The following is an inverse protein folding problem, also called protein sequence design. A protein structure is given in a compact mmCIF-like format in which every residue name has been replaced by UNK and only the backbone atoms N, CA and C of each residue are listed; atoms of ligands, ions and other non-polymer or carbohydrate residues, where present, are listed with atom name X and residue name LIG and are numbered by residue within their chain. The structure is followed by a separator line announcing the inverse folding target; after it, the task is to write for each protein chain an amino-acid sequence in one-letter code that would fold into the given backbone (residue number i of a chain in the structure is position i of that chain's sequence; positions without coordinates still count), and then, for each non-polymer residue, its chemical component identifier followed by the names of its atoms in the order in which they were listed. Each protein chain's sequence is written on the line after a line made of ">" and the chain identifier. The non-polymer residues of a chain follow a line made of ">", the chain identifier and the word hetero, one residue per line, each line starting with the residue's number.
data_IF_861904786394
#
_entry.id   IF_861904786394
#
_cell.length_a   1.000
_cell.length_b   1.000
_cell.length_c   1.000
_cell.angle_alpha   90.00
_cell.angle_beta   90.00
_cell.angle_gamma   90.00
#
_symmetry.space_group_name_H-M   'P 1'
#
loop_
_entity.id
_entity.type
_entity.pdbx_description
1 polymer ?
#
# COMPACT_ATOMS: atom_id res chain seq x y z
N UNK A 1 0.90 33.55 -4.08
CA UNK A 1 0.82 32.62 -3.40
C UNK A 1 1.48 31.87 -4.79
N UNK A 2 2.65 30.99 -5.10
CA UNK A 2 2.39 30.37 -6.35
C UNK A 2 1.20 29.06 -6.04
N UNK A 3 0.51 28.48 -6.90
CA UNK A 3 -0.39 27.55 -7.06
C UNK A 3 0.29 26.03 -6.40
N UNK A 4 -0.21 25.40 -5.92
CA UNK A 4 0.54 23.85 -5.58
C UNK A 4 0.67 22.97 -7.08
N UNK A 5 1.79 22.62 -7.61
CA UNK A 5 1.53 21.39 -8.12
C UNK A 5 0.44 20.05 -7.63
N UNK A 6 -0.41 19.76 -8.72
CA UNK A 6 -1.01 18.62 -8.28
C UNK A 6 -0.57 17.75 -9.45
N UNK A 7 0.03 16.14 -8.71
CA UNK A 7 0.17 15.15 -9.58
C UNK A 7 -1.08 13.64 -9.44
N UNK A 8 -1.19 13.10 -10.27
CA UNK A 8 -2.42 12.16 -10.33
C UNK A 8 -1.56 10.87 -9.78
N UNK A 9 -2.35 9.36 -9.47
CA UNK A 9 -2.12 8.15 -8.80
C UNK A 9 -0.76 7.42 -9.61
N UNK A 10 -1.11 7.51 -11.04
CA UNK A 10 -0.07 7.52 -11.77
C UNK A 10 1.37 7.63 -11.54
N UNK A 11 1.62 8.98 -11.18
CA UNK A 11 3.04 9.47 -10.83
C UNK A 11 3.37 8.95 -9.18
N UNK A 12 2.81 9.48 -8.30
CA UNK A 12 2.37 8.56 -7.22
C UNK A 12 3.47 6.91 -7.29
N UNK A 13 2.14 6.19 -8.29
CA UNK A 13 3.18 4.94 -8.23
C UNK A 13 4.50 4.78 -9.06
N UNK A 14 4.79 5.51 -9.91
CA UNK A 14 5.83 5.79 -10.52
C UNK A 14 7.21 6.36 -9.40
N UNK A 15 6.74 7.17 -8.06
CA UNK A 15 7.57 6.85 -7.15
C UNK A 15 7.91 6.41 -6.49
N UNK A 16 6.82 4.92 -6.53
CA UNK A 16 6.99 4.01 -5.13
C UNK A 16 6.02 4.20 -4.39
N UNK A 17 5.58 5.68 -4.40
CA UNK A 17 4.81 6.09 -2.93
C UNK A 17 3.34 4.84 -2.76
N UNK A 18 2.84 5.00 -3.74
CA UNK A 18 1.18 4.11 -4.07
C UNK A 18 1.35 2.60 -2.74
N UNK A 19 3.04 1.53 -3.31
CA UNK A 19 3.12 0.57 -2.66
C UNK A 19 3.62 0.98 -0.89
N UNK A 20 4.18 2.00 -0.98
CA UNK A 20 4.77 2.48 0.14
C UNK A 20 3.47 2.97 1.42
N UNK A 21 2.73 3.73 0.87
CA UNK A 21 1.69 4.09 2.07
C UNK A 21 0.99 2.78 1.95
N UNK A 22 0.63 1.65 1.05
CA UNK A 22 -0.10 1.01 1.31
C UNK A 22 0.42 -0.34 2.39
N UNK A 23 1.77 -0.27 2.55
CA UNK A 23 2.65 -0.90 3.27
C UNK A 23 2.69 -0.60 4.73
N UNK A 24 3.11 0.87 4.47
CA UNK A 24 3.29 1.32 6.17
C UNK A 24 2.12 1.93 6.42
N UNK A 25 1.43 2.16 6.01
CA UNK A 25 -0.11 2.98 6.33
C UNK A 25 -1.50 2.44 6.50
N UNK A 26 -1.75 1.81 5.17
CA UNK A 26 -3.02 1.32 5.31
C UNK A 26 -3.16 -0.25 5.31
N UNK A 27 -1.86 -0.91 4.83
CA UNK A 27 -1.90 -2.70 5.47
C UNK A 27 -2.32 -2.87 6.55
N UNK A 28 -1.49 -2.30 7.31
CA UNK A 28 -1.99 -2.44 9.04
C UNK A 28 -3.41 -2.28 9.25
N UNK A 29 -3.79 -1.69 8.83
CA UNK A 29 -5.63 -1.19 9.15
C UNK A 29 -6.58 -2.38 8.68
N UNK A 30 -5.88 -2.66 7.60
CA UNK A 30 -6.93 -3.92 7.15
C UNK A 30 -7.20 -3.34 5.51
N UNK A 31 -6.86 -1.87 4.51
CA UNK A 31 -6.83 -1.30 3.68
C UNK A 31 -5.81 -1.20 2.48
N UNK A 32 -6.74 -1.15 1.51
CA UNK A 32 -5.19 -1.14 0.21
C UNK A 32 -5.85 0.21 -0.69
N UNK A 33 -5.62 0.96 -1.34
CA UNK A 33 -5.80 2.02 -2.19
C UNK A 33 -5.04 1.14 -3.42
N UNK A 34 -5.52 1.08 -5.00
CA UNK A 34 -5.22 0.90 -6.13
C UNK A 34 -5.47 2.51 -6.75
N UNK A 35 -5.35 2.31 -8.28
CA UNK A 35 -5.14 2.90 -9.08
C UNK A 35 -5.74 2.74 -10.40
N UNK A 36 -6.34 3.06 -11.50
CA UNK A 36 -6.58 2.87 -12.46
C UNK A 36 -5.44 3.64 -13.35
N UNK A 37 -4.64 2.55 -14.19
CA UNK A 37 -3.25 2.98 -14.73
C UNK A 37 -3.61 3.96 -15.80
N UNK A 38 -5.20 3.79 -16.65
CA UNK A 38 -5.61 4.37 -17.74
C UNK A 38 -6.04 5.81 -17.23
N UNK A 39 -6.48 6.21 -16.41
CA UNK A 39 -7.19 7.40 -15.90
C UNK A 39 -6.64 8.05 -14.72
N UNK A 40 -5.62 7.45 -14.25
CA UNK A 40 -4.82 8.07 -13.06
C UNK A 40 -5.61 8.42 -11.64
N UNK A 41 -6.79 7.83 -11.95
CA UNK A 41 -7.46 7.97 -11.08
C UNK A 41 -7.32 6.89 -9.66
N UNK A 42 -7.60 6.82 -8.34
CA UNK A 42 -7.98 5.96 -7.20
C UNK A 42 -9.46 5.63 -7.06
N UNK A 43 -9.91 4.56 -7.84
CA UNK A 43 -11.30 4.14 -7.49
C UNK A 43 -11.75 4.12 -5.87
N UNK A 44 -10.71 4.04 -4.80
CA UNK A 44 -10.86 4.20 -3.24
C UNK A 44 -10.32 3.43 -2.76
N UNK A 45 -10.88 3.12 -1.32
CA UNK A 45 -9.56 1.51 -0.61
C UNK A 45 -10.96 0.75 -0.47
N UNK A 46 -10.13 -0.99 -0.41
CA UNK A 46 -10.48 -1.89 -0.15
C UNK A 46 -10.25 -2.37 1.23
N UNK A 47 -11.14 -3.32 1.88
CA UNK A 47 -10.92 -3.12 3.13
C UNK A 47 -10.98 -4.72 3.09
N UNK A 48 -10.11 -5.32 4.50
CA UNK A 48 -9.73 -6.58 4.07
C UNK A 48 -11.37 -7.26 5.05
N UNK A 49 -11.37 -8.57 5.04
CA UNK A 49 -12.70 -9.44 5.99
C UNK A 49 -11.51 -9.74 6.98
N UNK A 50 -10.62 -10.38 6.69
CA UNK A 50 -9.41 -10.98 7.45
C UNK A 50 -8.66 -10.79 8.55
N UNK A 51 -8.32 -9.17 8.53
CA UNK A 51 -7.36 -8.44 8.65
C UNK A 51 -6.37 -7.39 8.47
N UNK A 52 -4.91 -7.20 8.52
CA UNK A 52 -3.78 -6.49 7.69
C UNK A 52 -3.88 -7.74 6.19
N UNK A 53 -3.24 -6.41 5.32
CA UNK A 53 -2.78 -7.09 4.30
C UNK A 53 -1.40 -7.13 4.68
N UNK A 54 -0.31 -7.68 3.91
CA UNK A 54 0.71 -7.72 3.97
C UNK A 54 1.18 -8.35 2.60
N UNK A 55 2.68 -7.55 1.78
CA UNK A 55 3.31 -7.56 0.96
C UNK A 55 3.90 -9.13 1.07
N UNK A 56 3.67 -9.66 -0.33
CA UNK A 56 4.68 -11.04 0.32
C UNK A 56 6.05 -11.24 0.95
N UNK A 57 6.68 -10.28 0.33
CA UNK A 57 8.09 -10.42 0.38
C UNK A 57 7.98 -9.48 2.03
N UNK A 58 7.02 -9.19 2.79
CA UNK A 58 7.26 -9.08 4.29
C UNK A 58 7.32 -10.24 5.23
N UNK A 59 6.29 -11.49 4.76
CA UNK A 59 5.91 -12.53 5.21
C UNK A 59 7.13 -12.96 5.71
N UNK A 60 8.66 -13.00 4.74
CA UNK A 60 9.85 -14.08 5.52
C UNK A 60 10.07 -13.38 6.98
N UNK A 61 10.40 -12.11 7.15
CA UNK A 61 10.81 -11.43 8.58
C UNK A 61 10.28 -11.64 9.89
N UNK A 62 8.92 -12.41 9.31
CA UNK A 62 8.11 -12.58 10.48
C UNK A 62 7.81 -14.27 11.41
N UNK A 63 9.03 -15.31 10.27
CA UNK A 63 9.27 -16.47 11.21
C UNK A 63 9.58 -16.60 12.30
N UNK A 64 8.52 -17.06 13.34
CA UNK A 64 9.32 -17.29 14.70
C UNK A 64 10.29 -17.78 15.06
N UNK A 65 10.79 -18.05 15.87
CA UNK A 65 11.94 -17.97 16.21
C UNK A 65 11.68 -19.85 16.41
N UNK A 66 12.15 -20.85 15.64
CA UNK A 66 11.81 -22.26 16.22
C UNK A 66 12.50 -22.65 17.55
N UNK A 67 11.70 -22.87 18.16
CA UNK A 67 11.94 -22.86 19.94
C UNK A 67 12.99 -24.37 19.54
N UNK A 68 13.78 -24.36 19.40
CA UNK A 68 14.33 -25.45 19.76
C UNK A 68 15.11 -25.39 20.82
N UNK A 69 14.35 -26.37 21.63
CA UNK A 69 14.49 -27.19 23.63
C UNK A 69 13.90 -28.30 23.44
#
# INVERSE_FOLDING_TARGET
>A
MAKPEIIDWNELSRRGLLARINREILHPLGLAVCRNPETGVSPGAVVSDNGPWVYPEDLDNHAEPKDHS
#
